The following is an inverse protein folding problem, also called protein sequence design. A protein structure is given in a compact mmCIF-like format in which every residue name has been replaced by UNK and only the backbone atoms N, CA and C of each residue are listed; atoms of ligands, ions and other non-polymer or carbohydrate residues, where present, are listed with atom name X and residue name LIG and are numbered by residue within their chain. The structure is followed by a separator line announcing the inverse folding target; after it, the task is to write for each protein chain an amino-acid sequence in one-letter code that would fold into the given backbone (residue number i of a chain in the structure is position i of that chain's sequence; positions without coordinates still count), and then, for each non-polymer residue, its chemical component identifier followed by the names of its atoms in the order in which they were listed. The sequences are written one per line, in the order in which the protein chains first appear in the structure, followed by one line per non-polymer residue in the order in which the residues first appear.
data_IF_696359312174
#
_entry.id   IF_696359312174
#
_cell.length_a   1.000
_cell.length_b   1.000
_cell.length_c   1.000
_cell.angle_alpha   90.00
_cell.angle_beta   90.00
_cell.angle_gamma   90.00
#
_symmetry.space_group_name_H-M   'P 1'
#
loop_
_entity.id
_entity.type
_entity.pdbx_description
1 polymer ?
#
# COMPACT_ATOMS: atom_id res chain seq x y z
N UNK A 1 -11.96 13.32 2.51
CA UNK A 1 -12.21 14.39 2.57
C UNK A 1 -11.06 15.03 2.88
N UNK A 2 -10.12 15.11 4.40
CA UNK A 2 -8.64 15.63 4.51
C UNK A 2 -7.95 15.79 4.04
N UNK A 3 -7.76 14.69 2.68
CA UNK A 3 -6.33 14.16 1.34
C UNK A 3 -5.88 15.53 0.75
N UNK A 4 -7.99 15.78 0.11
CA UNK A 4 -7.63 17.36 -0.76
C UNK A 4 -7.49 18.33 -0.13
N UNK A 5 -8.02 18.68 1.31
CA UNK A 5 -7.88 19.76 1.83
C UNK A 5 -5.69 20.00 2.08
N UNK A 6 -5.42 18.84 2.55
CA UNK A 6 -4.03 18.66 2.87
C UNK A 6 -3.33 19.11 1.28
N UNK A 7 -3.31 18.71 0.59
CA UNK A 7 -2.64 18.49 -0.50
C UNK A 7 -3.23 20.07 -1.38
N UNK A 8 -3.87 20.64 -0.99
CA UNK A 8 -4.21 22.04 -1.02
C UNK A 8 -3.69 22.90 -0.14
N UNK A 9 -3.23 22.66 0.80
CA UNK A 9 -2.36 23.51 2.02
C UNK A 9 -0.91 23.41 1.60
N UNK A 10 -0.23 22.69 0.55
CA UNK A 10 0.77 22.23 0.65
C UNK A 10 1.44 23.85 -0.26
N UNK A 11 3.01 23.81 -0.22
CA UNK A 11 3.40 24.35 -1.02
C UNK A 11 4.53 24.07 -1.91
N UNK A 12 4.91 23.84 -3.13
CA UNK A 12 5.84 23.22 -3.76
C UNK A 12 7.15 23.54 -3.09
N UNK A 13 7.52 24.34 -2.83
CA UNK A 13 8.71 24.89 -2.53
C UNK A 13 9.36 24.99 -1.19
N UNK A 14 8.48 24.24 -0.07
CA UNK A 14 8.64 23.44 0.84
C UNK A 14 9.05 21.64 0.82
N UNK A 15 8.77 21.21 -0.21
CA UNK A 15 8.83 19.98 -0.64
C UNK A 15 10.18 19.31 -0.60
N UNK A 16 10.47 17.98 -0.17
CA UNK A 16 11.54 17.74 -0.56
C UNK A 16 11.79 17.43 -2.07
N UNK A 17 13.28 17.82 -2.59
CA UNK A 17 13.21 17.84 -4.01
C UNK A 17 12.99 16.29 -4.17
N UNK A 18 12.34 15.87 -5.76
CA UNK A 18 12.46 14.66 -6.25
C UNK A 18 13.69 13.76 -6.14
N UNK A 19 14.12 12.17 -6.11
CA UNK A 19 15.22 11.99 -6.16
C UNK A 19 15.59 11.74 -7.58
N UNK A 20 16.65 11.57 -7.76
CA UNK A 20 17.09 11.14 -8.91
C UNK A 20 17.27 9.55 -9.20
N UNK A 21 16.11 8.89 -9.76
CA UNK A 21 15.93 8.00 -10.02
C UNK A 21 16.02 7.41 -11.34
N UNK A 22 16.68 6.09 -11.61
CA UNK A 22 16.77 5.54 -13.05
C UNK A 22 15.56 4.73 -12.85
N UNK A 23 14.87 4.36 -13.92
CA UNK A 23 13.78 4.06 -14.63
C UNK A 23 14.02 3.02 -15.31
N UNK A 24 13.75 1.46 -15.68
CA UNK A 24 13.47 0.57 -16.29
C UNK A 24 12.23 0.97 -17.10
N UNK A 25 12.04 0.13 -18.25
CA UNK A 25 10.87 0.41 -19.22
C UNK A 25 9.59 -0.10 -18.58
N UNK A 26 9.23 -1.04 -17.54
CA UNK A 26 7.96 -0.85 -16.96
C UNK A 26 7.81 0.30 -16.25
N UNK A 27 8.62 0.74 -15.34
CA UNK A 27 9.00 1.98 -14.41
C UNK A 27 8.36 3.04 -15.23
N UNK A 28 9.18 3.11 -15.97
CA UNK A 28 9.10 4.49 -16.88
C UNK A 28 7.45 4.30 -17.96
N UNK A 29 7.07 3.41 -17.87
CA UNK A 29 6.08 3.47 -18.40
C UNK A 29 4.77 3.53 -17.56
N UNK A 30 4.71 3.10 -16.47
CA UNK A 30 3.79 2.93 -15.00
C UNK A 30 3.86 4.89 -14.87
N UNK A 31 5.05 5.62 -14.65
CA UNK A 31 5.23 6.83 -14.47
C UNK A 31 4.32 7.63 -15.35
N UNK A 32 4.18 7.55 -16.77
CA UNK A 32 3.80 8.23 -18.02
C UNK A 32 1.99 7.70 -17.83
N UNK A 33 1.69 6.73 -17.26
CA UNK A 33 0.36 6.10 -17.13
C UNK A 33 -0.43 5.91 -15.84
N UNK A 34 0.08 7.28 -14.69
CA UNK A 34 -0.47 7.25 -13.75
C UNK A 34 -2.00 8.27 -13.73
N UNK A 35 -2.86 6.94 -13.26
CA UNK A 35 -4.09 7.90 -12.68
C UNK A 35 -4.46 8.23 -11.30
N UNK A 36 -4.99 9.27 -10.73
CA UNK A 36 -5.33 9.86 -9.63
C UNK A 36 -6.73 9.49 -8.90
N UNK A 37 -7.35 8.83 -7.99
CA UNK A 37 -8.26 8.98 -7.81
C UNK A 37 -8.57 9.62 -6.06
N UNK A 38 -9.14 10.76 -6.32
CA UNK A 38 -9.60 11.72 -5.18
C UNK A 38 -10.75 11.57 -4.55
N UNK A 39 -10.83 11.50 -3.43
CA UNK A 39 -12.61 11.10 -2.96
C UNK A 39 -12.86 12.67 -2.62
N UNK A 40 -14.58 12.30 -2.76
CA UNK A 40 -15.36 13.21 -3.22
C UNK A 40 -16.04 13.23 -1.86
N UNK A 41 -16.32 14.78 -1.70
CA UNK A 41 -17.08 15.01 -0.25
C UNK A 41 -18.56 14.24 -0.02
N UNK A 42 -19.11 13.41 -1.17
CA UNK A 42 -19.94 12.69 -1.29
C UNK A 42 -19.98 11.33 -1.17
N UNK A 43 -18.48 10.88 -0.89
CA UNK A 43 -18.14 9.42 -0.74
C UNK A 43 -17.30 9.01 -1.91
N UNK A 44 -18.41 9.54 -3.18
CA UNK A 44 -17.29 9.25 -4.82
C UNK A 44 -15.97 9.48 -4.68
N UNK A 45 -15.50 9.07 -6.18
CA UNK A 45 -14.34 9.13 -6.63
C UNK A 45 -14.32 10.05 -7.89
N UNK A 46 -12.93 11.25 -7.65
CA UNK A 46 -12.66 12.03 -8.81
C UNK A 46 -11.65 11.04 -9.33
N UNK A 47 -11.13 10.39 -10.70
CA UNK A 47 -10.60 9.85 -11.72
C UNK A 47 -9.62 11.21 -12.44
N UNK A 48 -8.36 10.90 -11.73
CA UNK A 48 -7.38 12.45 -13.15
C UNK A 48 -6.82 11.22 -13.71
N UNK A 49 -6.79 11.80 -15.01
CA UNK A 49 -5.78 11.20 -16.38
C UNK A 49 -4.30 11.10 -15.82
N UNK A 50 -3.68 10.75 -16.57
CA UNK A 50 -2.34 11.44 -16.69
C UNK A 50 -2.16 12.85 -16.56
N UNK A 51 -2.57 13.38 -17.40
CA UNK A 51 -3.00 14.66 -17.68
C UNK A 51 -2.99 15.98 -16.96
N UNK A 52 -3.97 14.99 -15.84
CA UNK A 52 -4.21 16.12 -14.79
C UNK A 52 -6.07 16.26 -14.93
N UNK A 53 -6.53 15.85 -15.76
CA UNK A 53 -7.87 16.22 -16.58
C UNK A 53 -8.85 14.98 -15.86
N UNK A 54 -10.28 15.37 -15.08
CA UNK A 54 -11.32 14.49 -14.93
C UNK A 54 -11.76 13.92 -16.20
N UNK A 55 -11.48 12.22 -15.40
CA UNK A 55 -12.07 11.65 -16.64
C UNK A 55 -13.26 11.43 -17.18
N UNK A 56 -14.43 12.29 -16.21
CA UNK A 56 -15.79 12.80 -16.05
C UNK A 56 -15.78 13.78 -15.74
N UNK A 57 -16.99 14.47 -16.16
CA UNK A 57 -17.37 15.87 -16.24
C UNK A 57 -18.08 16.01 -14.21
N UNK A 58 -18.13 14.36 -13.81
CA UNK A 58 -18.14 14.46 -12.10
C UNK A 58 -16.93 15.08 -11.41
N UNK A 59 -16.78 16.55 -11.56
CA UNK A 59 -15.85 17.11 -10.91
C UNK A 59 -15.99 18.00 -9.66
N UNK A 60 -16.36 17.86 -8.60
CA UNK A 60 -16.44 18.51 -7.63
C UNK A 60 -15.47 20.27 -7.62
N UNK A 61 -16.05 21.35 -7.22
CA UNK A 61 -15.49 22.60 -6.83
C UNK A 61 -14.13 22.30 -6.25
N UNK A 62 -13.80 21.75 -5.37
CA UNK A 62 -12.75 22.03 -4.66
C UNK A 62 -11.26 20.85 -5.60
N UNK A 63 -11.82 20.22 -6.62
CA UNK A 63 -10.21 19.30 -6.96
C UNK A 63 -10.84 20.48 -8.26
N UNK A 64 -11.66 20.35 -8.60
CA UNK A 64 -11.40 21.73 -9.78
C UNK A 64 -10.56 22.61 -9.42
N UNK A 65 -10.75 23.17 -8.42
CA UNK A 65 -9.61 24.11 -7.51
C UNK A 65 -8.44 23.96 -7.09
N UNK A 66 -8.30 22.48 -6.86
CA UNK A 66 -7.23 22.33 -6.62
C UNK A 66 -6.02 21.88 -8.01
N UNK A 67 -6.78 21.05 -9.12
CA UNK A 67 -6.09 21.31 -10.53
C UNK A 67 -5.37 22.20 -11.13
N UNK A 68 -5.98 23.33 -11.17
CA UNK A 68 -5.86 24.68 -11.41
C UNK A 68 -5.23 25.36 -10.17
N UNK A 69 -4.95 25.51 -9.05
CA UNK A 69 -4.17 26.79 -8.60
C UNK A 69 -2.35 25.33 -7.64
N UNK A 70 -2.91 24.45 -7.79
CA UNK A 70 -2.19 23.50 -7.13
C UNK A 70 -1.68 22.22 -8.30
N UNK A 71 -1.94 22.36 -9.62
CA UNK A 71 -1.38 21.09 -10.73
C UNK A 71 0.07 20.58 -10.36
N UNK A 72 0.88 21.79 -9.82
CA UNK A 72 2.00 21.52 -8.81
C UNK A 72 2.72 20.54 -8.72
N UNK A 73 1.57 20.81 -7.14
CA UNK A 73 1.74 19.54 -6.21
C UNK A 73 0.93 17.76 -6.43
N UNK A 74 0.00 17.97 -7.90
CA UNK A 74 -0.20 17.16 -8.08
C UNK A 74 1.00 15.98 -9.09
N UNK A 75 1.39 17.17 -9.86
CA UNK A 75 2.91 16.70 -10.98
C UNK A 75 3.89 15.85 -9.43
N UNK A 76 3.73 16.44 -8.39
CA UNK A 76 4.90 16.11 -7.83
C UNK A 76 4.67 15.12 -6.76
N UNK A 77 3.28 14.73 -6.82
CA UNK A 77 2.48 13.86 -5.89
C UNK A 77 2.54 12.61 -6.90
N UNK A 78 2.76 12.35 -7.88
CA UNK A 78 3.27 11.49 -8.74
C UNK A 78 4.37 10.89 -9.04
N UNK A 79 5.13 11.74 -9.56
CA UNK A 79 6.84 11.51 -9.31
C UNK A 79 7.33 10.60 -7.56
N UNK A 80 6.92 11.29 -6.83
CA UNK A 80 7.14 10.85 -5.27
C UNK A 80 6.54 9.78 -5.33
N UNK A 81 5.29 9.48 -5.81
CA UNK A 81 4.40 7.68 -5.58
C UNK A 81 5.38 6.78 -6.38
N UNK A 82 5.97 7.31 -7.61
CA UNK A 82 6.80 6.46 -8.54
C UNK A 82 8.02 5.77 -8.05
N UNK A 83 8.80 7.12 -7.49
CA UNK A 83 9.73 6.64 -6.67
C UNK A 83 9.27 6.13 -5.17
N UNK A 84 8.63 6.24 -4.36
CA UNK A 84 7.88 5.39 -3.36
C UNK A 84 8.18 3.98 -3.62
N UNK A 85 7.11 3.74 -4.78
CA UNK A 85 7.02 2.11 -5.43
C UNK A 85 8.02 1.46 -5.78
N UNK A 86 9.40 2.07 -6.78
CA UNK A 86 10.44 1.81 -6.75
C UNK A 86 11.12 1.66 -5.73
N UNK A 87 11.07 2.10 -4.66
CA UNK A 87 11.95 1.88 -3.45
C UNK A 87 11.65 1.01 -2.32
N UNK A 88 10.27 1.06 -2.50
CA UNK A 88 9.29 -0.09 -2.00
C UNK A 88 8.80 -1.10 -3.30
N UNK A 89 9.76 -1.73 -3.65
CA UNK A 89 9.52 -2.47 -5.00
C UNK A 89 8.64 -3.81 -4.80
N UNK A 90 7.95 -3.92 -3.65
CA UNK A 90 7.15 -5.10 -3.41
C UNK A 90 6.01 -4.92 -4.46
N UNK A 91 5.32 -4.18 -4.40
CA UNK A 91 3.93 -3.99 -4.93
C UNK A 91 3.84 -3.83 -6.51
N UNK A 92 5.23 -3.30 -6.96
CA UNK A 92 6.01 -3.40 -8.49
C UNK A 92 5.90 -4.64 -8.93
N UNK A 93 7.01 -5.33 -8.38
CA UNK A 93 7.92 -6.64 -8.52
C UNK A 93 6.59 -7.87 -8.78
N UNK A 94 5.74 -8.09 -7.28
CA UNK A 94 4.34 -9.00 -7.91
C UNK A 94 3.51 -8.56 -8.39
N UNK A 95 2.94 -7.54 -8.97
CA UNK A 95 2.53 -7.14 -9.71
C UNK A 95 2.34 -6.56 -11.19
N UNK A 96 3.85 -6.92 -11.63
CA UNK A 96 4.76 -6.52 -12.78
C UNK A 96 4.01 -7.43 -13.90
N UNK A 97 3.70 -8.65 -13.73
CA UNK A 97 2.62 -9.01 -14.76
C UNK A 97 1.41 -8.61 -14.94
N UNK A 98 0.51 -8.43 -13.90
CA UNK A 98 -0.43 -7.24 -14.50
C UNK A 98 -0.67 -6.11 -14.85
N UNK A 99 0.42 -5.49 -14.25
CA UNK A 99 0.90 -3.88 -15.12
C UNK A 99 1.40 -4.35 -16.19
N UNK A 100 2.10 -5.14 -16.94
CA UNK A 100 2.50 -5.37 -18.23
C UNK A 100 1.38 -5.24 -19.10
N UNK A 101 0.78 -6.08 -18.63
CA UNK A 101 -0.60 -6.45 -19.58
C UNK A 101 -1.39 -5.31 -19.90
N UNK A 102 -1.33 -4.34 -18.84
CA UNK A 102 -2.13 -3.32 -18.83
C UNK A 102 -1.44 -2.02 -19.48
N UNK A 103 -0.57 -2.21 -20.32
CA UNK A 103 0.66 -1.04 -19.97
C UNK A 103 0.87 0.02 -19.57
N UNK A 104 1.08 -0.88 -18.20
CA UNK A 104 1.39 0.45 -17.22
C UNK A 104 0.69 1.27 -16.74
N UNK A 105 -0.51 0.81 -17.01
CA UNK A 105 -1.45 1.72 -16.15
C UNK A 105 -1.46 1.35 -14.67
N UNK A 106 -1.80 2.53 -14.19
CA UNK A 106 -1.90 2.64 -12.47
C UNK A 106 -2.17 3.71 -11.93
N UNK A 107 -3.71 3.08 -11.05
CA UNK A 107 -4.64 3.67 -10.53
C UNK A 107 -3.81 3.79 -8.65
N UNK A 108 -3.78 4.93 -8.65
CA UNK A 108 -3.43 5.46 -7.05
C UNK A 108 -4.82 5.79 -6.80
N UNK A 109 -5.87 5.63 -5.92
CA UNK A 109 -6.84 5.78 -4.73
C UNK A 109 -6.01 6.37 -3.52
N UNK A 110 -6.33 7.63 -2.78
CA UNK A 110 -6.17 8.65 -1.80
C UNK A 110 -6.82 8.26 -1.04
N UNK A 111 -5.76 8.21 0.80
CA UNK A 111 -6.92 8.28 1.45
C UNK A 111 -5.70 9.15 2.49
N UNK A 112 -6.60 10.02 3.08
CA UNK A 112 -5.24 10.67 4.17
C UNK A 112 -5.37 9.01 5.85
N UNK A 113 -4.29 9.01 5.71
CA UNK A 113 -4.57 7.84 6.92
C UNK A 113 -4.25 8.68 8.59
N UNK A 114 -2.91 9.49 8.55
CA UNK A 114 -2.85 9.87 9.85
C UNK A 114 -2.86 11.46 9.47
N UNK A 115 -3.39 12.38 10.04
CA UNK A 115 -3.55 13.41 9.89
C UNK A 115 -2.28 14.59 10.76
N UNK A 116 -1.86 13.72 11.49
CA UNK A 116 -1.07 14.77 12.70
C UNK A 116 0.77 14.50 12.48
N UNK A 117 0.63 12.85 11.81
CA UNK A 117 1.82 12.39 10.70
C UNK A 117 1.83 12.81 9.26
N UNK A 118 1.28 13.91 8.98
CA UNK A 118 0.60 14.05 7.36
C UNK A 118 1.27 12.88 7.03
N UNK A 119 0.56 11.62 7.36
CA UNK A 119 0.60 10.02 6.05
C UNK A 119 -0.33 9.95 5.45
N UNK A 120 0.17 9.58 4.08
CA UNK A 120 -1.58 8.97 3.27
C UNK A 120 -1.39 7.39 3.08
N UNK A 121 -2.20 7.14 2.83
CA UNK A 121 -2.24 5.87 2.39
C UNK A 121 -2.63 5.85 0.80
N UNK A 122 -1.97 5.28 0.09
CA UNK A 122 -2.88 5.22 -1.17
C UNK A 122 -3.23 3.36 -2.15
N UNK A 123 -4.58 3.25 -1.92
CA UNK A 123 -4.64 2.08 -2.30
C UNK A 123 -4.18 2.17 -4.41
N UNK A 124 -3.57 0.99 -5.27
CA UNK A 124 -3.35 0.69 -6.21
C UNK A 124 -3.95 -0.49 -6.46
N UNK A 125 -4.38 -0.25 -7.98
CA UNK A 125 -4.87 -0.33 -8.90
C UNK A 125 -4.54 -0.91 -10.56
N UNK A 126 -4.78 -1.59 -10.96
CA UNK A 126 -4.45 -1.80 -12.39
C UNK A 126 -5.94 -2.24 -13.32
N UNK A 127 -5.74 -1.51 -14.33
CA UNK A 127 -6.98 -1.66 -15.10
C UNK A 127 -6.54 -1.77 -16.94
N UNK A 128 -7.16 -2.55 -17.62
CA UNK A 128 -6.82 -2.21 -19.01
C UNK A 128 -8.00 -0.80 -19.59
N UNK A 129 -6.81 -0.17 -20.65
CA UNK A 129 -7.38 1.18 -20.47
C UNK A 129 -8.91 1.48 -20.99
N UNK A 130 -9.59 0.35 -21.67
CA UNK A 130 -11.08 0.38 -22.20
C UNK A 130 -11.63 0.28 -21.17
N UNK A 131 -11.25 -0.39 -20.10
CA UNK A 131 -12.13 -1.11 -18.75
C UNK A 131 -12.03 0.53 -17.91
N UNK A 132 -11.14 1.63 -18.11
CA UNK A 132 -11.56 2.40 -17.17
C UNK A 132 -12.66 3.31 -17.01
N UNK A 133 -13.23 3.12 -18.60
CA UNK A 133 -14.88 3.81 -19.14
C UNK A 133 -16.25 2.69 -19.03
N UNK A 134 -16.04 1.76 -19.47
CA UNK A 134 -16.37 0.55 -19.52
C UNK A 134 -17.05 -0.25 -18.04
N UNK A 135 -15.48 -0.46 -17.93
CA UNK A 135 -15.88 -1.71 -16.62
C UNK A 135 -15.01 -1.14 -15.75
N UNK A 136 -14.94 -0.12 -14.88
CA UNK A 136 -14.45 0.69 -14.22
C UNK A 136 -13.90 -0.02 -12.46
N UNK A 137 -15.27 -0.87 -12.36
CA UNK A 137 -15.93 -1.77 -11.19
C UNK A 137 -13.90 -2.87 -11.00
N UNK A 138 -14.00 -3.80 -12.41
CA UNK A 138 -13.38 -4.57 -12.65
C UNK A 138 -11.94 -4.72 -12.27
N UNK A 139 -11.22 -3.43 -11.93
CA UNK A 139 -9.98 -3.18 -11.92
C UNK A 139 -9.23 -4.27 -10.58
N UNK A 140 -7.91 -4.63 -11.27
CA UNK A 140 -7.07 -5.36 -10.14
C UNK A 140 -6.78 -4.58 -9.47
N UNK A 141 -6.89 -4.90 -7.82
CA UNK A 141 -6.37 -4.87 -6.79
C UNK A 141 -5.03 -5.00 -6.73
N UNK A 142 -3.83 -4.32 -6.49
CA UNK A 142 -2.39 -4.64 -6.81
C UNK A 142 -1.92 -4.46 -5.24
N UNK A 143 -1.66 -4.00 -4.18
CA UNK A 143 -1.49 -3.65 -2.74
C UNK A 143 -2.29 -1.92 -2.29
N UNK A 144 -1.16 -1.48 -1.22
CA UNK A 144 -1.30 -0.44 -0.95
C UNK A 144 -0.08 0.27 -0.34
N UNK A 145 0.58 1.32 -0.51
CA UNK A 145 2.08 1.52 0.08
C UNK A 145 1.53 3.08 0.79
N UNK A 146 2.23 3.47 1.89
CA UNK A 146 2.19 4.66 2.46
C UNK A 146 3.43 6.15 2.87
N UNK A 147 3.05 6.91 2.23
CA UNK A 147 3.72 7.93 2.29
C UNK A 147 3.45 8.88 2.78
N UNK A 148 4.46 10.36 3.22
CA UNK A 148 4.62 11.14 3.19
C UNK A 148 4.98 12.20 2.32
N UNK A 149 3.99 13.61 1.74
CA UNK A 149 4.76 14.82 0.68
C UNK A 149 6.20 15.46 1.62
N UNK A 150 6.04 15.42 2.50
CA UNK A 150 7.09 16.29 3.62
C UNK A 150 8.45 15.80 3.50
N UNK A 151 8.13 14.45 3.93
CA UNK A 151 8.88 13.34 4.54
C UNK A 151 9.61 12.48 3.11
N UNK A 152 10.96 12.32 2.92
CA UNK A 152 11.54 11.51 1.80
C UNK A 152 11.23 9.31 2.45
N UNK A 153 11.13 9.67 3.88
CA UNK A 153 10.88 8.29 4.27
C UNK A 153 10.44 8.37 5.67
N UNK A 154 9.80 7.31 5.67
CA UNK A 154 8.93 6.92 6.80
C UNK A 154 9.85 6.23 8.23
N UNK A 155 9.19 6.34 9.21
CA UNK A 155 10.03 5.82 10.22
C UNK A 155 10.07 4.25 10.49
N UNK A 156 10.71 3.06 10.33
CA UNK A 156 11.10 1.90 10.41
C UNK A 156 10.39 1.44 9.26
N UNK A 157 10.57 2.11 7.79
CA UNK A 157 10.63 2.24 6.57
C UNK A 157 8.47 2.00 6.51
N UNK A 158 8.45 2.35 7.29
CA UNK A 158 6.63 2.56 7.77
C UNK A 158 5.91 1.31 7.96
N UNK A 159 6.79 -0.15 8.32
CA UNK A 159 6.36 -1.09 9.11
C UNK A 159 4.98 -1.01 9.60
N UNK A 160 5.69 0.00 11.07
CA UNK A 160 4.21 -0.22 11.59
C UNK A 160 2.98 0.56 11.13
N UNK A 161 2.93 1.20 9.53
CA UNK A 161 1.68 1.64 9.27
C UNK A 161 1.04 0.38 8.27
N UNK A 162 2.10 -0.49 7.86
CA UNK A 162 1.48 -1.98 7.08
C UNK A 162 0.78 -2.24 8.39
N UNK A 163 1.31 -2.78 9.34
CA UNK A 163 0.93 -3.59 10.32
C UNK A 163 -0.73 -3.52 11.00
N UNK A 164 -0.47 -1.87 11.08
CA UNK A 164 -1.80 -1.13 12.06
C UNK A 164 -2.61 -1.47 11.04
N UNK A 165 -2.42 -0.97 9.60
CA UNK A 165 -3.25 -1.26 8.45
C UNK A 165 -4.31 -2.81 8.20
N UNK A 166 -3.63 -3.64 8.91
CA UNK A 166 -3.97 -5.21 9.17
C UNK A 166 -5.04 -5.08 9.66
N UNK A 167 -5.14 -4.31 11.16
CA UNK A 167 -5.98 -4.25 12.20
C UNK A 167 -7.70 -3.48 11.54
N UNK A 168 -7.18 -2.51 10.75
CA UNK A 168 -8.31 -1.67 9.98
C UNK A 168 -8.51 -2.52 8.89
N UNK A 169 -8.25 -3.14 8.40
CA UNK A 169 -8.88 -4.05 6.96
C UNK A 169 -8.93 -5.20 7.62
N UNK A 170 -9.06 -5.61 8.41
CA UNK A 170 -9.48 -7.05 9.22
C UNK A 170 -11.12 -6.12 9.70
N UNK A 171 -10.98 -5.14 10.07
CA UNK A 171 -12.46 -4.52 10.51
C UNK A 171 -13.57 -4.44 9.64
N UNK A 172 -12.87 -3.75 8.05
CA UNK A 172 -13.39 -3.64 7.48
C UNK A 172 -14.04 -5.30 6.80
N UNK A 173 -13.19 -5.78 6.77
CA UNK A 173 -13.54 -7.55 6.27
C UNK A 173 -14.54 -8.01 6.83
N UNK A 174 -14.59 -8.26 8.07
CA UNK A 174 -15.76 -8.59 9.27
C UNK A 174 -16.53 -7.78 8.44
N UNK A 175 -16.94 -6.53 8.78
CA UNK A 175 -18.07 -5.44 8.66
C UNK A 175 -18.52 -6.19 7.37
N UNK A 176 -17.66 -6.23 6.10
CA UNK A 176 -18.13 -6.63 4.76
C UNK A 176 -18.83 -8.22 5.07
N UNK A 177 -18.40 -8.46 5.93
CA UNK A 177 -18.75 -10.34 6.01
C UNK A 177 -20.52 -10.56 6.24
N UNK A 178 -20.92 -9.46 6.84
CA UNK A 178 -22.33 -9.31 7.35
C UNK A 178 -22.68 -8.96 5.86
N UNK A 179 -23.86 -9.62 5.37
CA UNK A 179 -25.11 -9.77 4.41
C UNK A 179 -24.15 -10.20 2.95
N UNK A 180 -22.79 -10.64 3.17
CA UNK A 180 -22.06 -11.12 2.23
C UNK A 180 -21.94 -12.52 2.14
N UNK A 181 -21.95 -13.09 3.59
CA UNK A 181 -21.59 -14.49 3.57
C UNK A 181 -23.04 -15.06 3.77
N UNK A 182 -23.52 -16.51 3.19
CA UNK A 182 -24.59 -17.10 3.46
C UNK A 182 -24.67 -17.90 4.91
N UNK A 183 -23.71 -18.48 5.21
CA UNK A 183 -23.24 -19.18 6.63
C UNK A 183 -21.93 -18.34 7.24
N UNK A 184 -22.52 -17.79 8.00
CA UNK A 184 -21.01 -16.59 9.04
C UNK A 184 -20.42 -17.15 9.99
N UNK A 185 -21.83 -18.12 10.56
CA UNK A 185 -21.58 -19.41 11.47
C UNK A 185 -20.68 -20.51 11.27
N UNK A 186 -20.45 -20.63 10.29
CA UNK A 186 -19.72 -21.92 10.07
C UNK A 186 -18.05 -21.35 9.69
N UNK A 187 -17.61 -20.25 10.21
CA UNK A 187 -16.07 -19.09 9.62
C UNK A 187 -16.04 -18.15 11.01
N UNK A 188 -16.81 -18.26 12.08
CA UNK A 188 -16.58 -17.65 13.26
C UNK A 188 -15.51 -18.08 14.14
N UNK A 189 -15.66 -19.35 14.34
CA UNK A 189 -14.58 -20.03 15.36
C UNK A 189 -13.46 -20.17 14.95
N UNK A 190 -13.24 -20.57 13.59
CA UNK A 190 -11.65 -20.36 13.42
C UNK A 190 -10.89 -19.07 12.47
N UNK A 191 -11.52 -18.54 11.57
CA UNK A 191 -10.75 -17.85 10.85
C UNK A 191 -11.27 -16.23 11.35
N UNK A 192 -12.50 -16.20 11.82
CA UNK A 192 -13.06 -14.72 12.49
C UNK A 192 -12.41 -14.50 14.16
N UNK A 193 -12.28 -15.57 14.69
CA UNK A 193 -11.31 -15.44 15.97
C UNK A 193 -9.63 -15.99 15.81
N UNK A 194 -9.32 -16.64 14.87
CA UNK A 194 -7.84 -16.98 14.83
C UNK A 194 -7.19 -15.69 14.16
N UNK A 195 -7.83 -15.28 13.10
CA UNK A 195 -7.28 -13.77 12.32
C UNK A 195 -6.83 -12.66 12.85
N UNK A 196 -7.64 -12.46 13.65
CA UNK A 196 -7.69 -11.19 14.37
C UNK A 196 -6.38 -11.02 16.08
N UNK A 197 -6.64 -12.44 16.41
CA UNK A 197 -5.52 -13.05 17.25
C UNK A 197 -4.04 -12.82 16.68
N UNK A 198 -3.70 -13.44 15.59
CA UNK A 198 -2.68 -13.64 14.67
C UNK A 198 -1.86 -12.07 14.54
N UNK A 199 -2.99 -11.30 14.37
CA UNK A 199 -2.57 -9.74 13.93
C UNK A 199 -2.23 -9.46 14.86
N UNK A 200 -3.00 -9.89 16.06
CA UNK A 200 -2.34 -8.91 17.52
C UNK A 200 -1.07 -9.35 18.20
N UNK A 201 -0.44 -10.41 17.65
CA UNK A 201 0.84 -11.28 17.65
C UNK A 201 1.68 -10.22 17.02
N UNK A 202 1.52 -9.97 15.88
CA UNK A 202 2.16 -9.42 14.91
C UNK A 202 2.41 -8.03 15.13
N UNK A 203 1.09 -7.10 15.34
CA UNK A 203 1.09 -5.95 16.35
C UNK A 203 2.11 -5.68 17.38
N UNK A 204 1.87 -7.11 18.40
CA UNK A 204 2.65 -6.69 19.53
C UNK A 204 4.37 -7.35 19.47
N UNK A 205 4.79 -7.87 18.46
CA UNK A 205 6.26 -8.21 18.42
C UNK A 205 6.60 -6.95 17.37
N UNK A 206 6.20 -6.05 16.19
CA UNK A 206 6.50 -5.09 15.81
C UNK A 206 6.39 -3.51 16.96
N UNK A 207 5.65 -3.61 17.92
CA UNK A 207 5.73 -2.54 19.20
C UNK A 207 7.38 -2.80 19.67
N UNK A 208 7.53 -4.72 20.04
CA UNK A 208 9.09 -4.51 20.98
C UNK A 208 9.97 -4.55 20.32
N UNK A 209 9.86 -4.77 18.71
CA UNK A 209 10.74 -4.73 17.94
C UNK A 209 11.26 -3.34 17.66
N UNK A 210 10.45 -2.12 17.71
CA UNK A 210 10.72 -0.91 17.34
C UNK A 210 11.74 -0.28 18.90
N UNK A 211 11.16 -0.88 19.68
CA UNK A 211 12.58 -0.51 20.46
C UNK A 211 13.96 -0.67 20.03
N UNK A 212 13.93 -1.30 19.61
CA UNK A 212 15.71 -2.30 19.27
C UNK A 212 15.77 -1.72 17.76
N UNK A 213 14.88 -1.62 16.80
CA UNK A 213 15.40 -1.58 15.09
C UNK A 213 15.35 0.77 15.11
N UNK A 214 16.66 0.80 14.57
CA UNK A 214 16.87 2.10 14.50
C UNK A 214 15.64 2.77 13.24
N UNK A 215 15.42 3.99 14.51
CA UNK A 215 13.78 4.96 13.34
C UNK A 215 14.68 4.72 11.78
N UNK A 216 15.90 5.81 11.31
CA UNK A 216 16.28 5.51 9.98
C UNK A 216 16.61 4.18 9.58
N UNK A 217 16.61 3.93 8.76
CA UNK A 217 16.74 2.55 8.16
C UNK A 217 18.21 3.13 6.89
N UNK A 218 19.50 2.72 7.91
CA UNK A 218 20.87 3.02 7.48
C UNK A 218 21.72 1.66 7.79
N UNK A 219 21.51 0.86 6.90
CA UNK A 219 22.85 -0.22 7.50
C UNK A 219 24.25 0.11 6.64
N UNK A 220 24.51 1.22 5.55
CA UNK A 220 25.39 1.65 5.87
C UNK A 220 26.11 1.94 7.02
N UNK A 221 25.68 2.70 7.65
CA UNK A 221 26.15 3.44 9.12
C UNK A 221 25.80 2.65 10.54
N UNK A 222 25.76 1.43 10.34
CA UNK A 222 25.40 0.22 11.62
C UNK A 222 26.66 -0.67 11.08
N UNK A 223 26.87 -0.34 12.49
CA UNK A 223 28.42 -1.75 12.71
C UNK A 223 27.31 -3.24 12.66
N UNK A 224 28.10 -4.20 12.51
CA UNK A 224 27.82 -5.93 11.95
C UNK A 224 26.67 -6.16 13.09
N UNK A 225 27.12 -6.18 14.34
CA UNK A 225 26.26 -6.11 15.37
C UNK A 225 25.05 -6.07 15.04
N UNK A 226 25.05 -4.14 15.06
CA UNK A 226 24.09 -3.84 14.96
C UNK A 226 22.80 -3.85 13.73
N UNK A 227 23.78 -4.62 12.30
CA UNK A 227 23.00 -4.77 11.44
C UNK A 227 22.42 -6.59 12.20
N UNK A 228 22.62 -7.26 12.46
CA UNK A 228 22.78 -8.79 13.07
C UNK A 228 21.02 -8.23 14.14
N UNK A 229 21.28 -7.63 14.59
CA UNK A 229 19.87 -7.47 15.31
C UNK A 229 18.95 -6.74 15.12
N UNK A 230 18.66 -6.09 14.27
CA UNK A 230 17.62 -5.27 13.23
C UNK A 230 17.57 -6.43 12.20
N UNK A 231 18.13 -7.40 11.78
CA UNK A 231 18.08 -8.36 10.96
C UNK A 231 17.10 -9.70 11.80
N UNK A 232 17.45 -9.78 12.83
CA UNK A 232 16.60 -10.75 13.78
C UNK A 232 15.00 -10.41 14.23
N UNK A 233 15.45 -9.07 14.58
CA UNK A 233 13.87 -8.16 14.87
C UNK A 233 13.15 -8.63 13.56
N UNK A 234 13.18 -8.35 12.51
CA UNK A 234 12.65 -8.21 11.02
C UNK A 234 12.31 -9.75 10.82
N UNK A 235 12.97 -10.75 11.05
CA UNK A 235 12.86 -12.21 11.03
C UNK A 235 11.71 -12.48 11.72
N UNK A 236 11.76 -12.12 13.36
CA UNK A 236 10.59 -12.53 13.62
C UNK A 236 9.40 -11.85 13.62
N UNK A 237 9.27 -10.46 13.00
CA UNK A 237 7.88 -10.22 12.76
C UNK A 237 7.63 -10.76 11.33
N UNK A 238 8.57 -11.51 10.20
CA UNK A 238 8.24 -12.43 9.18
C UNK A 238 7.50 -13.02 9.41
N UNK A 239 8.40 -14.22 10.54
CA UNK A 239 7.70 -15.20 10.54
C UNK A 239 6.19 -15.18 10.93
N UNK A 240 6.09 -14.81 11.87
CA UNK A 240 4.43 -14.24 12.59
C UNK A 240 3.49 -13.55 11.23
N UNK A 241 4.32 -12.67 10.15
CA UNK A 241 3.40 -12.53 9.13
C UNK A 241 2.82 -13.66 8.19
N UNK A 242 4.12 -14.82 7.87
CA UNK A 242 3.81 -16.08 7.56
C UNK A 242 3.04 -17.08 8.01
N UNK A 243 2.93 -17.07 9.64
CA UNK A 243 1.43 -17.69 9.38
C UNK A 243 0.89 -17.22 9.61
N UNK A 244 0.02 -15.62 9.78
CA UNK A 244 -0.84 -14.86 9.42
C UNK A 244 -1.46 -15.26 7.88
N UNK A 245 -0.95 -15.53 6.98
CA UNK A 245 -0.73 -15.41 5.71
C UNK A 245 -1.06 -16.67 4.85
N UNK A 246 -0.81 -17.80 5.94
CA UNK A 246 -1.12 -19.33 5.54
C UNK A 246 -2.95 -19.23 6.41
N UNK A 247 -2.93 -18.62 7.32
CA UNK A 247 -4.37 -19.12 7.66
C UNK A 247 -5.45 -18.13 6.71
N UNK A 248 -5.04 -16.72 5.98
CA UNK A 248 -5.76 -15.99 5.47
C UNK A 248 -5.71 -16.95 3.76
N UNK A 249 -5.01 -17.69 3.61
CA UNK A 249 -5.00 -18.53 1.94
C UNK A 249 -5.89 -19.53 2.45
N UNK A 250 -5.76 -20.08 3.50
CA UNK A 250 -6.60 -21.41 3.98
C UNK A 250 -7.99 -20.56 3.86
N UNK A 251 -8.56 -19.87 4.72
CA UNK A 251 -9.42 -19.19 4.61
C UNK A 251 -10.10 -18.89 3.49
N UNK A 252 -9.63 -17.93 2.01
CA UNK A 252 -10.12 -17.87 0.83
C UNK A 252 -9.98 -19.18 -0.01
N UNK A 253 -9.02 -20.04 0.55
CA UNK A 253 -9.52 -21.52 -0.09
C UNK A 253 -10.88 -22.15 0.22
N UNK A 254 -11.29 -22.63 1.44
CA UNK A 254 -12.96 -23.07 1.89
C UNK A 254 -13.80 -21.79 1.67
N UNK A 255 -13.47 -20.23 1.47
CA UNK A 255 -14.61 -19.51 0.74
C UNK A 255 -14.45 -20.28 -0.82
N UNK A 256 -14.05 -20.13 -1.17
CA UNK A 256 -13.85 -20.54 -2.45
C UNK A 256 -14.65 -21.83 -3.08
N UNK A 257 -14.21 -22.89 -2.02
CA UNK A 257 -15.29 -23.95 -1.96
C UNK A 257 -16.22 -24.47 -1.30
N UNK A 258 -16.63 -22.86 -0.98
CA UNK A 258 -18.32 -22.94 -0.38
C UNK A 258 -19.05 -22.12 -1.43
N UNK A 259 -18.30 -21.67 -2.48
CA UNK A 259 -19.08 -20.68 -3.48
C UNK A 259 -19.13 -19.30 -2.51
N UNK A 260 -18.44 -19.12 -1.95
CA UNK A 260 -18.80 -17.52 -1.01
C UNK A 260 -18.34 -17.14 -2.09
N UNK A 261 -18.10 -16.15 -2.91
CA UNK A 261 -17.53 -14.99 -4.31
C UNK A 261 -17.79 -13.96 -3.67
N UNK A 262 -18.80 -13.60 -3.39
CA UNK A 262 -19.38 -11.96 -2.85
C UNK A 262 -18.40 -12.03 -1.79
N UNK A 263 -17.63 -12.49 -1.10
CA UNK A 263 -17.15 -12.23 -0.12
C UNK A 263 -15.69 -12.95 0.21
N UNK A 264 -15.46 -13.50 -0.75
CA UNK A 264 -14.13 -14.56 -0.89
C UNK A 264 -13.07 -12.97 -1.49
N UNK A 265 -13.59 -11.82 -2.38
CA UNK A 265 -12.80 -10.82 -3.00
C UNK A 265 -12.48 -10.08 -2.12
N UNK A 266 -12.96 -9.79 -0.80
CA UNK A 266 -12.34 -9.01 0.13
C UNK A 266 -10.95 -9.88 1.05
N UNK A 267 -11.41 -11.14 1.47
CA UNK A 267 -10.32 -11.88 1.64
C UNK A 267 -9.18 -12.14 0.73
N UNK A 268 -8.91 -12.11 -0.57
CA UNK A 268 -8.24 -11.69 -1.58
C UNK A 268 -7.49 -10.52 -1.45
N UNK A 269 -7.95 -9.69 -1.09
CA UNK A 269 -7.21 -8.02 -1.10
C UNK A 269 -6.70 -8.35 0.44
N UNK A 270 -7.13 -8.77 1.11
CA UNK A 270 -6.01 -8.77 2.42
C UNK A 270 -5.24 -9.65 2.32
N UNK A 271 -5.26 -11.07 1.61
CA UNK A 271 -3.73 -11.51 1.28
C UNK A 271 -2.52 -10.95 0.21
N UNK A 272 -3.15 -10.34 -0.72
CA UNK A 272 -2.49 -9.41 -1.52
C UNK A 272 -1.39 -8.61 -0.88
N UNK A 273 -2.32 -7.91 -0.06
CA UNK A 273 -1.54 -6.71 1.15
C UNK A 273 -0.53 -7.86 1.96
N UNK A 274 -1.00 -8.56 2.36
CA UNK A 274 -0.37 -9.61 3.58
C UNK A 274 1.14 -9.87 3.05
N UNK A 275 1.01 -10.75 1.51
CA UNK A 275 2.04 -11.27 0.86
C UNK A 275 2.55 -9.97 0.26
N UNK A 276 2.46 -9.10 0.03
CA UNK A 276 3.23 -7.53 0.05
C UNK A 276 3.96 -6.99 0.81
N UNK A 277 3.29 -7.24 2.69
CA UNK A 277 4.15 -6.78 3.62
C UNK A 277 5.39 -7.71 3.36
N UNK A 278 5.16 -8.84 3.12
CA UNK A 278 5.95 -10.11 3.02
C UNK A 278 7.17 -9.63 2.20
N UNK A 279 6.84 -9.87 0.93
CA UNK A 279 7.27 -9.42 0.07
C UNK A 279 8.83 -8.21 0.51
N UNK A 280 7.78 -7.06 0.70
CA UNK A 280 8.77 -5.80 1.23
C UNK A 280 10.04 -6.17 2.70
N UNK A 281 9.71 -7.07 3.45
CA UNK A 281 10.36 -7.54 4.37
C UNK A 281 11.72 -8.15 3.92
N UNK A 282 11.27 -8.88 3.37
CA UNK A 282 12.09 -9.99 2.44
C UNK A 282 13.54 -9.24 1.36
N UNK A 283 12.61 -7.92 0.41
CA UNK A 283 13.66 -7.76 -0.52
C UNK A 283 13.87 -6.61 0.06
N UNK A 284 13.26 -5.55 0.47
CA UNK A 284 13.55 -4.49 0.91
C UNK A 284 14.67 -4.13 2.36
N UNK A 285 14.52 -5.38 3.28
CA UNK A 285 15.03 -5.13 4.48
C UNK A 285 15.79 -6.54 4.59
N UNK A 286 15.73 -7.79 4.54
CA UNK A 286 16.36 -9.04 5.16
C UNK A 286 17.33 -9.38 3.67
N UNK A 287 17.01 -9.07 2.97
CA UNK A 287 17.98 -8.75 1.43
C UNK A 287 19.19 -8.13 1.54
N UNK A 288 19.41 -6.72 1.74
CA UNK A 288 20.26 -5.53 2.18
C UNK A 288 20.38 -6.46 3.15
N UNK A 289 20.20 -6.40 4.49
CA UNK A 289 21.25 -6.66 5.66
C UNK A 289 21.66 -7.99 5.21
N UNK A 290 21.72 -9.11 4.43
CA UNK A 290 22.08 -10.48 4.57
C UNK A 290 23.81 -9.84 3.23
N UNK A 291 23.36 -9.34 2.57
CA UNK A 291 24.21 -8.73 1.06
C UNK A 291 25.22 -8.08 2.44
N UNK A 292 24.85 -7.13 2.99
CA UNK A 292 25.99 -5.91 4.00
C UNK A 292 26.97 -6.87 5.13
N UNK A 293 25.95 -7.72 5.95
CA UNK A 293 26.94 -8.43 6.78
C UNK A 293 27.71 -9.54 6.10
N UNK A 294 27.39 -9.89 5.16
CA UNK A 294 28.31 -11.25 4.45
C UNK A 294 29.30 -11.15 3.54
N UNK A 295 28.74 -9.71 3.16
CA UNK A 295 30.09 -9.46 1.60
C UNK A 295 30.33 -7.95 1.89
N UNK A 296 30.21 -7.63 2.53
CA UNK A 296 30.66 -5.91 2.97
C UNK A 296 31.47 -5.49 1.92
N UNK A 297 29.94 -4.42 1.30
CA UNK A 297 29.59 -3.22 0.69
C UNK A 297 28.10 -3.40 0.79
#
# INVERSE_FOLDING_TARGET
MAVVQYLAGLRKEDLPPPRCVHFDNLQDKIRRNIYLELPMTDGGLCLLSPALQPADNNCEARIQKLIEDNSGILLYLRERLVENLILDSAVLERSSYFLSQNNGLLLARLKYFNELEKVMELKLYTASLKDINLHYSDKIYIGRCFMSLERRELPYKGLNLYVLSLMDQYEVLKTKSVGRLDHPEKYEKTYFQEIPELIQEVVSEVIRAIDTIPTKFRPTRWDVAEMIRVKAAYRSILHLLLELAEEVVEFESVLNFNDEDKFARYVTKFKKDLKNIIFFINFNILSELTHRINVGK
#
